data_IF_954745965263
#
_entry.id   IF_954745965263
#
_cell.length_a   1.000
_cell.length_b   1.000
_cell.length_c   1.000
_cell.angle_alpha   90.00
_cell.angle_beta   90.00
_cell.angle_gamma   90.00
#
_symmetry.space_group_name_H-M   'P 1'
#
loop_
_entity.id
_entity.type
_entity.pdbx_description
1 polymer ?
#
# COMPACT_ATOMS: atom_id res chain seq x y z
N UNK A 1 12.12 35.19 14.03
CA UNK A 1 13.04 34.19 14.56
C UNK A 1 12.16 33.21 15.66
N UNK A 2 11.10 33.26 16.45
CA UNK A 2 10.45 32.19 16.83
C UNK A 2 9.52 30.97 16.05
N UNK A 3 8.92 32.65 15.11
CA UNK A 3 7.70 31.98 14.46
C UNK A 3 8.59 30.92 13.12
N UNK A 4 9.85 31.25 12.72
CA UNK A 4 10.44 30.43 11.89
C UNK A 4 11.11 29.17 12.48
N UNK A 5 11.12 28.72 13.92
CA UNK A 5 11.69 28.09 14.41
C UNK A 5 10.42 27.39 14.78
N UNK A 6 9.08 27.52 15.16
CA UNK A 6 7.72 27.06 15.08
C UNK A 6 7.24 26.52 14.16
N UNK A 7 7.56 26.91 13.09
CA UNK A 7 7.14 26.48 11.34
C UNK A 7 7.78 25.03 11.18
N UNK A 8 9.29 25.91 11.24
CA UNK A 8 10.50 24.40 11.15
C UNK A 8 10.47 23.25 12.08
N UNK A 9 10.00 23.37 13.34
CA UNK A 9 9.30 21.94 14.27
C UNK A 9 8.34 21.78 13.89
N UNK A 10 7.02 22.22 13.23
CA UNK A 10 5.81 21.75 12.83
C UNK A 10 5.39 20.99 11.55
N UNK A 11 6.61 21.16 10.70
CA UNK A 11 7.20 20.72 9.38
C UNK A 11 7.83 19.33 9.47
N UNK A 12 8.59 19.64 10.42
CA UNK A 12 9.49 18.28 10.97
C UNK A 12 8.30 17.51 11.25
N UNK A 13 7.57 17.60 12.02
CA UNK A 13 6.62 16.96 12.85
C UNK A 13 5.66 15.76 11.81
N UNK A 14 5.14 17.25 10.87
CA UNK A 14 4.69 16.75 10.08
C UNK A 14 5.18 15.51 8.67
N UNK A 15 6.63 15.72 8.61
CA UNK A 15 7.43 15.12 7.65
C UNK A 15 7.97 13.48 8.54
N UNK A 16 7.45 13.97 9.77
CA UNK A 16 8.22 12.36 10.66
C UNK A 16 7.10 11.56 10.10
N UNK A 17 5.82 12.28 10.53
CA UNK A 17 4.22 11.42 10.80
C UNK A 17 3.98 11.11 9.29
N UNK A 18 4.34 11.68 8.17
CA UNK A 18 3.96 10.81 6.56
C UNK A 18 4.67 10.06 6.48
N UNK A 19 6.29 10.20 6.72
CA UNK A 19 7.24 8.81 6.40
C UNK A 19 7.06 7.88 6.92
N UNK A 20 6.57 8.13 8.52
CA UNK A 20 6.05 6.61 9.45
C UNK A 20 5.09 5.71 8.18
N UNK A 21 3.99 6.89 8.40
CA UNK A 21 2.85 6.19 7.55
C UNK A 21 3.10 5.53 6.34
N UNK A 22 4.06 5.72 5.67
CA UNK A 22 4.50 5.37 4.38
C UNK A 22 4.92 4.21 4.45
N UNK A 23 5.81 4.59 5.18
CA UNK A 23 6.79 3.11 5.60
C UNK A 23 5.74 2.03 6.33
N UNK A 24 5.28 2.70 7.05
CA UNK A 24 3.63 1.25 7.21
C UNK A 24 3.17 0.54 6.25
N UNK A 25 2.65 1.98 5.25
CA UNK A 25 2.28 1.14 3.72
C UNK A 25 2.93 0.39 3.27
N UNK A 26 4.23 0.90 3.19
CA UNK A 26 5.24 -0.67 1.97
C UNK A 26 5.59 -1.55 2.72
N UNK A 27 5.37 -1.49 4.53
CA UNK A 27 5.15 -3.01 4.99
C UNK A 27 4.01 -3.93 4.90
N UNK A 28 2.57 -3.28 4.95
CA UNK A 28 2.05 -3.50 4.68
C UNK A 28 1.61 -4.20 3.11
N UNK A 29 1.57 -3.42 2.29
CA UNK A 29 2.12 -3.92 0.81
C UNK A 29 2.75 -5.57 0.62
N UNK A 30 4.34 -5.04 1.68
CA UNK A 30 5.34 -6.87 1.82
C UNK A 30 4.37 -7.83 2.20
N UNK A 31 3.49 -7.48 3.37
CA UNK A 31 3.57 -8.39 4.32
C UNK A 31 1.49 -9.35 3.56
N UNK A 32 1.11 -7.78 2.78
CA UNK A 32 -0.35 -8.76 1.78
C UNK A 32 -0.17 -9.89 0.46
N UNK A 33 -0.71 -11.17 1.11
CA UNK A 33 -0.36 -11.82 0.28
C UNK A 33 -1.49 -11.99 -1.25
N UNK A 34 -0.49 -12.01 -2.64
CA UNK A 34 -1.53 -11.30 -3.76
C UNK A 34 -1.78 -11.93 -3.93
N UNK A 35 -3.16 -13.02 -3.83
CA UNK A 35 -4.14 -14.07 -4.34
C UNK A 35 -4.94 -13.11 -4.96
N UNK A 36 -5.26 -14.05 -5.87
CA UNK A 36 -6.70 -13.67 -7.06
C UNK A 36 -7.68 -13.37 -6.03
N UNK A 37 -8.09 -14.12 -5.29
CA UNK A 37 -9.23 -14.58 -4.56
C UNK A 37 -9.63 -13.40 -3.98
N UNK A 38 -8.46 -13.31 -2.83
CA UNK A 38 -8.51 -12.16 -1.82
C UNK A 38 -9.15 -10.57 -2.55
N UNK A 39 -8.95 -10.62 -3.70
CA UNK A 39 -9.14 -9.31 -4.27
C UNK A 39 -10.85 -9.31 -4.84
N UNK A 40 -11.19 -10.33 -4.70
CA UNK A 40 -12.67 -10.63 -4.80
C UNK A 40 -13.24 -10.02 -3.13
N UNK A 41 -12.97 -10.57 -2.48
CA UNK A 41 -13.03 -10.58 -1.08
C UNK A 41 -12.47 -9.10 -0.59
N UNK A 42 -11.82 -8.76 -0.34
CA UNK A 42 -10.75 -7.64 0.21
C UNK A 42 -10.32 -6.53 -0.98
N UNK A 43 -10.59 -5.45 -1.17
CA UNK A 43 -10.51 -4.21 -2.10
C UNK A 43 -8.90 -3.82 -1.74
N UNK A 44 -8.48 -3.98 -1.03
CA UNK A 44 -7.23 -3.84 -0.70
C UNK A 44 -6.07 -4.41 -1.12
N UNK A 45 -6.19 -5.84 -1.94
CA UNK A 45 -5.62 -6.15 -2.49
C UNK A 45 -5.46 -5.99 -4.39
N UNK A 46 -6.82 -4.95 -4.77
CA UNK A 46 -6.71 -4.21 -6.19
C UNK A 46 -5.75 -3.11 -5.37
N UNK A 47 -5.71 -2.21 -4.65
CA UNK A 47 -4.80 -0.94 -4.50
C UNK A 47 -3.38 -1.25 -4.24
N UNK A 48 -3.16 -2.64 -3.63
CA UNK A 48 -1.80 -2.95 -3.89
C UNK A 48 -1.14 -3.35 -4.90
N UNK A 49 -2.16 -4.32 -5.68
CA UNK A 49 -1.53 -4.41 -7.12
C UNK A 49 -1.32 -2.92 -8.05
N UNK A 50 -2.72 -2.04 -7.60
CA UNK A 50 -2.32 -1.18 -8.64
C UNK A 50 -0.93 -0.09 -8.07
N UNK A 51 -0.61 -0.15 -6.65
CA UNK A 51 0.23 0.59 -6.40
C UNK A 51 1.85 0.02 -6.35
N UNK A 52 2.05 -1.49 -6.28
CA UNK A 52 3.12 -1.47 -7.16
C UNK A 52 3.22 -1.90 -8.61
N UNK A 53 1.95 -1.55 -9.45
CA UNK A 53 2.38 -1.59 -10.81
C UNK A 53 2.85 -0.01 -11.07
N UNK A 54 1.96 1.04 -10.35
CA UNK A 54 2.65 2.27 -10.42
C UNK A 54 4.17 2.65 -10.00
N UNK A 55 4.48 1.40 -8.99
CA UNK A 55 5.89 1.45 -8.70
C UNK A 55 6.63 0.87 -9.61
N UNK A 56 6.40 0.41 -9.74
CA UNK A 56 6.89 -0.41 -11.26
C UNK A 56 7.11 0.21 -12.74
N UNK A 57 5.81 0.96 -13.41
CA UNK A 57 5.59 1.72 -14.40
C UNK A 57 5.26 2.91 -14.68
N UNK A 58 5.69 3.53 -13.48
CA UNK A 58 5.36 5.34 -13.30
C UNK A 58 6.45 5.91 -13.87
N UNK A 59 7.53 5.40 -12.89
CA UNK A 59 9.07 6.30 -13.38
C UNK A 59 9.38 5.95 -15.09
N UNK A 60 9.18 4.69 -15.32
CA UNK A 60 9.18 4.42 -17.03
C UNK A 60 8.39 5.39 -17.63
N UNK A 61 7.21 5.81 -17.43
CA UNK A 61 6.39 6.51 -18.02
C UNK A 61 6.36 8.11 -17.66
N UNK A 62 7.36 8.51 -16.63
CA UNK A 62 8.12 9.72 -15.98
C UNK A 62 9.15 10.50 -17.27
N UNK A 63 9.71 9.29 -17.70
CA UNK A 63 11.31 8.95 -17.88
C UNK A 63 10.60 9.12 -19.84
N UNK A 64 9.76 8.39 -19.94
CA UNK A 64 9.79 8.33 -21.79
C UNK A 64 8.39 9.64 -21.87
N UNK A 65 7.87 10.21 -21.29
CA UNK A 65 7.13 11.34 -21.23
C UNK A 65 8.20 12.99 -21.51
N UNK A 66 9.37 13.03 -21.04
CA UNK A 66 9.96 13.91 -21.40
C UNK A 66 11.00 13.24 -22.30
N UNK A 67 11.46 12.76 -22.27
CA UNK A 67 12.42 12.05 -23.69
C UNK A 67 11.35 12.11 -24.88
N UNK A 68 10.21 11.84 -25.22
CA UNK A 68 9.27 11.54 -26.18
C UNK A 68 9.03 12.86 -26.35
N UNK A 69 8.93 13.92 -25.34
CA UNK A 69 8.87 15.56 -25.69
C UNK A 69 10.37 15.80 -26.16
N UNK A 70 11.04 15.72 -25.95
CA UNK A 70 12.56 16.14 -26.30
C UNK A 70 12.94 15.99 -27.79
N UNK A 71 12.30 14.66 -28.36
CA UNK A 71 12.24 14.63 -29.47
C UNK A 71 11.61 15.04 -30.63
N UNK A 72 10.03 15.52 -30.35
CA UNK A 72 8.87 15.61 -31.17
C UNK A 72 9.19 17.70 -30.76
N UNK A 73 9.52 18.47 -29.99
CA UNK A 73 9.60 19.64 -29.46
C UNK A 73 10.43 20.24 -29.32
N UNK A 74 11.66 20.20 -29.37
CA UNK A 74 12.92 20.79 -28.96
C UNK A 74 12.72 21.97 -28.70
N UNK A 75 12.08 22.82 -29.51
CA UNK A 75 12.15 24.54 -28.53
C UNK A 75 11.19 25.07 -28.06
N UNK A 76 9.64 24.02 -27.83
CA UNK A 76 8.71 24.85 -26.91
C UNK A 76 9.15 24.64 -25.58
N UNK A 77 9.28 25.86 -24.95
CA UNK A 77 9.27 25.47 -23.16
C UNK A 77 7.70 24.94 -22.44
N UNK A 78 6.28 25.45 -23.42
CA UNK A 78 5.36 25.43 -23.04
C UNK A 78 5.06 23.31 -23.02
N UNK A 79 5.40 22.96 -23.78
CA UNK A 79 5.28 21.16 -24.16
C UNK A 79 6.33 20.87 -22.92
N UNK A 80 7.40 21.16 -22.73
CA UNK A 80 7.84 20.16 -21.88
C UNK A 80 7.93 20.67 -20.15
N UNK A 81 7.14 22.32 -20.02
CA UNK A 81 6.32 22.33 -19.29
C UNK A 81 5.33 21.03 -18.85
N UNK A 82 4.71 20.99 -19.51
CA UNK A 82 3.21 19.72 -19.48
C UNK A 82 4.21 18.56 -19.55
N UNK A 83 5.07 18.39 -20.10
CA UNK A 83 5.44 16.39 -19.52
C UNK A 83 6.36 16.46 -18.66
N UNK A 84 7.41 17.38 -17.83
CA UNK A 84 7.13 17.34 -16.71
C UNK A 84 6.67 17.90 -15.60
N UNK A 85 5.09 18.06 -15.23
CA UNK A 85 4.18 18.12 -15.46
C UNK A 85 3.43 16.75 -14.82
N UNK A 86 3.50 16.04 -16.19
CA UNK A 86 2.76 14.90 -16.02
C UNK A 86 3.95 13.72 -15.63
N UNK A 87 5.16 14.16 -15.57
CA UNK A 87 6.66 12.96 -14.86
C UNK A 87 6.24 13.21 -13.17
N UNK A 88 6.06 14.53 -13.16
CA UNK A 88 5.65 14.45 -11.78
C UNK A 88 4.41 13.78 -10.83
N UNK A 89 3.09 14.04 -11.55
CA UNK A 89 1.84 13.24 -11.42
C UNK A 89 2.12 12.06 -11.20
N UNK A 90 2.83 11.41 -11.93
CA UNK A 90 2.68 9.92 -12.40
C UNK A 90 3.73 9.54 -10.99
N UNK A 91 4.85 10.41 -10.18
CA UNK A 91 5.06 9.99 -9.23
C UNK A 91 4.26 10.33 -8.17
N UNK A 92 3.59 10.86 -8.31
CA UNK A 92 2.93 11.50 -6.97
C UNK A 92 1.67 10.00 -6.75
N UNK A 93 1.27 9.22 -7.90
CA UNK A 93 0.20 8.53 -7.83
C UNK A 93 0.69 6.87 -6.58
N UNK A 94 2.08 6.76 -6.27
CA UNK A 94 2.54 5.70 -5.97
C UNK A 94 2.85 5.72 -4.48
N UNK A 95 2.72 6.98 -4.24
CA UNK A 95 3.05 7.77 -3.18
C UNK A 95 1.82 7.90 -2.82
N UNK A 96 0.63 8.53 -3.11
CA UNK A 96 -0.66 8.56 -2.56
C UNK A 96 -0.99 6.96 -2.45
N UNK A 97 -1.03 5.94 -2.92
CA UNK A 97 -1.61 4.64 -3.00
C UNK A 97 -0.38 3.90 -1.97
N UNK A 98 0.82 4.58 -1.66
CA UNK A 98 1.20 3.71 -0.35
C UNK A 98 0.93 4.29 1.39
N UNK A 99 0.69 6.11 0.49
CA UNK A 99 -0.13 6.89 1.80
C UNK A 99 -1.36 6.23 2.11
N UNK A 100 -2.42 6.28 1.74
CA UNK A 100 -3.52 5.29 1.66
C UNK A 100 -3.58 4.21 2.71
N UNK A 101 -2.49 2.83 1.90
CA UNK A 101 -2.10 1.78 2.50
C UNK A 101 -1.86 2.33 4.13
N UNK A 102 -0.68 2.79 4.29
CA UNK A 102 -0.12 3.03 5.38
C UNK A 102 -1.71 3.64 6.50
N UNK A 103 -2.38 4.84 6.09
CA UNK A 103 -3.48 4.46 7.03
C UNK A 103 -4.74 3.49 7.11
N UNK A 104 -4.38 2.51 6.26
CA UNK A 104 -5.76 1.48 6.03
C UNK A 104 -4.97 0.69 7.20
N UNK A 105 -3.46 0.09 7.06
CA UNK A 105 -2.96 -1.11 8.02
C UNK A 105 -3.35 -0.54 9.64
N UNK A 106 -3.19 0.80 9.65
CA UNK A 106 -3.36 1.16 10.83
C UNK A 106 -4.72 1.24 11.69
N UNK A 107 -5.89 1.43 10.62
CA UNK A 107 -7.09 1.24 10.68
C UNK A 107 -8.06 -0.19 11.74
N UNK A 108 -8.95 -0.04 12.59
CA UNK A 108 -9.24 -1.12 12.89
C UNK A 108 -10.34 -1.82 12.50
N UNK A 109 -9.87 -3.61 12.62
CA UNK A 109 -10.97 -4.31 10.72
C UNK A 109 -12.23 -3.99 11.34
N UNK A 110 -12.74 -4.15 10.53
CA UNK A 110 -14.61 -3.62 9.84
C UNK A 110 -15.14 -5.18 10.49
N UNK A 111 -15.96 -5.30 10.94
CA UNK A 111 -16.96 -6.57 11.33
C UNK A 111 -16.88 -7.46 10.34
N UNK A 112 -17.69 -6.93 9.27
CA UNK A 112 -17.51 -7.77 8.11
C UNK A 112 -16.07 -8.84 7.79
N UNK A 113 -14.81 -8.23 7.93
CA UNK A 113 -13.55 -8.51 7.47
C UNK A 113 -12.82 -9.40 8.99
N UNK A 114 -13.39 -8.70 10.03
CA UNK A 114 -13.42 -9.99 11.37
C UNK A 114 -13.87 -11.01 10.64
N UNK A 115 -14.98 -11.12 10.52
CA UNK A 115 -15.83 -12.50 10.58
C UNK A 115 -14.55 -13.35 9.62
N UNK A 116 -14.07 -13.20 8.91
CA UNK A 116 -13.05 -13.65 7.66
C UNK A 116 -11.52 -13.74 8.75
N UNK A 117 -11.28 -12.81 9.36
CA UNK A 117 -10.43 -12.91 10.33
C UNK A 117 -10.30 -13.86 11.20
N UNK A 118 -11.21 -13.84 11.85
CA UNK A 118 -11.28 -15.68 12.65
C UNK A 118 -11.69 -16.68 12.24
N UNK A 119 -12.15 -16.92 11.01
CA UNK A 119 -12.22 -18.12 10.48
C UNK A 119 -11.19 -18.77 9.43
N UNK A 120 -10.06 -17.39 9.05
CA UNK A 120 -8.79 -18.10 8.90
C UNK A 120 -8.07 -18.82 10.12
N UNK A 121 -8.11 -17.44 11.60
CA UNK A 121 -7.49 -18.29 12.47
C UNK A 121 -7.95 -19.30 13.01
N UNK A 122 -9.25 -19.47 12.82
CA UNK A 122 -9.55 -20.88 13.26
C UNK A 122 -8.68 -22.26 12.72
N UNK A 123 -8.74 -22.10 11.39
CA UNK A 123 -8.49 -22.99 10.41
C UNK A 123 -6.87 -23.17 10.43
N UNK A 124 -6.17 -21.75 10.91
CA UNK A 124 -4.70 -22.24 11.12
C UNK A 124 -4.26 -22.91 12.85
N UNK A 125 -5.41 -22.75 13.67
CA UNK A 125 -5.44 -23.82 14.73
C UNK A 125 -5.30 -25.13 14.36
N UNK A 126 -6.56 -25.73 13.62
CA UNK A 126 -6.53 -26.39 13.19
C UNK A 126 -5.16 -27.45 12.51
N UNK A 127 -4.16 -26.24 12.03
CA UNK A 127 -3.00 -26.60 11.71
C UNK A 127 -1.80 -26.80 12.70
N UNK A 128 -2.31 -26.76 13.88
CA UNK A 128 -1.73 -26.52 15.29
C UNK A 128 -0.54 -25.54 14.83
N UNK A 129 -0.88 -24.22 14.33
CA UNK A 129 -0.10 -23.10 14.31
C UNK A 129 -0.05 -22.09 15.58
N UNK A 130 0.71 -21.46 16.14
CA UNK A 130 0.45 -20.42 17.14
C UNK A 130 -0.53 -19.22 16.57
N UNK A 131 -1.79 -19.08 16.96
CA UNK A 131 -2.23 -17.96 16.38
C UNK A 131 -2.15 -16.83 17.12
N UNK A 132 -1.77 -15.52 16.58
CA UNK A 132 -1.73 -14.28 17.65
C UNK A 132 -2.50 -13.66 18.27
N UNK A 133 -2.77 -14.00 19.67
CA UNK A 133 -3.56 -13.76 20.27
C UNK A 133 -4.03 -12.10 20.49
N UNK A 134 -4.70 -12.19 19.79
CA UNK A 134 -5.37 -10.59 19.53
C UNK A 134 -6.53 -10.18 20.82
N UNK A 135 -5.94 -9.39 21.27
CA UNK A 135 -6.77 -9.06 22.98
C UNK A 135 -8.11 -8.33 23.03
N UNK A 136 -8.25 -7.68 21.90
CA UNK A 136 -9.27 -6.83 21.74
C UNK A 136 -9.92 -6.20 20.37
N UNK A 137 -9.23 -6.07 19.60
CA UNK A 137 -10.04 -5.29 18.01
C UNK A 137 -8.28 -5.57 17.32
N UNK A 138 -8.51 -6.58 16.06
CA UNK A 138 -7.56 -6.72 15.02
C UNK A 138 -7.14 -5.10 14.43
N UNK A 139 -6.39 -4.72 14.03
CA UNK A 139 -5.95 -3.96 13.24
C UNK A 139 -5.97 -4.58 10.97
N UNK A 140 -6.26 -4.01 10.09
CA UNK A 140 -5.55 -4.49 8.71
C UNK A 140 -4.28 -4.91 8.91
N UNK A 141 -3.28 -4.51 9.19
CA UNK A 141 -1.97 -5.05 9.64
C UNK A 141 -2.09 -6.14 10.15
N UNK A 142 -2.89 -6.89 11.25
CA UNK A 142 -2.84 -7.93 11.72
C UNK A 142 -3.55 -8.89 10.52
N UNK A 143 -4.60 -8.57 9.89
CA UNK A 143 -5.39 -9.75 8.85
C UNK A 143 -3.73 -9.69 7.92
N UNK A 144 -3.51 -8.79 7.02
CA UNK A 144 -2.07 -9.62 6.49
C UNK A 144 -1.13 -10.33 7.05
N UNK A 145 -0.87 -10.16 8.33
CA UNK A 145 0.10 -11.25 8.71
C UNK A 145 -0.28 -12.33 9.27
N UNK A 146 -1.90 -13.08 9.28
CA UNK A 146 -2.81 -13.90 9.39
C UNK A 146 -2.77 -14.62 7.72
N UNK A 147 -3.03 -13.97 6.80
CA UNK A 147 -3.08 -14.25 5.55
C UNK A 147 -1.78 -14.18 4.72
N UNK A 148 -0.30 -13.95 5.42
CA UNK A 148 1.00 -14.19 4.94
C UNK A 148 1.21 -15.94 5.27
N UNK A 149 0.83 -16.04 7.18
CA UNK A 149 0.93 -17.54 7.71
C UNK A 149 0.03 -17.99 6.95
N UNK A 150 -1.01 -17.99 7.17
CA UNK A 150 -2.06 -18.63 5.97
C UNK A 150 -1.59 -19.34 4.84
N UNK A 151 -0.87 -18.29 3.83
CA UNK A 151 -0.70 -18.69 2.42
C UNK A 151 1.13 -19.38 2.39
N UNK A 152 1.06 -19.72 3.65
CA UNK A 152 2.66 -20.37 3.40
C UNK A 152 2.24 -21.88 4.01
N UNK A 153 0.60 -21.94 4.87
CA UNK A 153 0.87 -23.27 6.10
C UNK A 153 -0.22 -23.79 5.22
N UNK A 154 -1.34 -23.43 4.60
CA UNK A 154 -2.70 -24.02 3.87
C UNK A 154 -2.42 -24.00 2.26
N UNK A 155 -2.72 -25.41 1.89
CA UNK A 155 -2.82 -25.44 0.35
C UNK A 155 -3.47 -24.74 -0.31
N UNK A 156 -3.25 -24.25 -1.90
CA UNK A 156 -3.49 -23.99 -2.46
C UNK A 156 -5.63 -24.04 -3.03
N UNK A 157 -5.63 -25.31 -2.05
CA UNK A 157 -7.06 -25.49 -2.33
C UNK A 157 -8.22 -24.49 -1.29
N UNK A 158 -7.60 -24.27 -0.49
CA UNK A 158 -8.23 -23.62 0.94
C UNK A 158 -8.49 -22.11 -0.23
N UNK A 159 -7.40 -21.52 -0.74
CA UNK A 159 -7.95 -20.41 -1.00
C UNK A 159 -8.73 -21.03 -2.57
N UNK A 160 -9.08 -21.85 -2.82
CA UNK A 160 -10.31 -21.87 -4.08
C UNK A 160 -11.55 -22.02 -3.46
N UNK A 161 -11.79 -22.57 -2.20
CA UNK A 161 -13.03 -23.01 -1.51
C UNK A 161 -13.73 -21.10 -0.59
N UNK A 162 -12.31 -20.61 -0.68
CA UNK A 162 -12.45 -18.81 0.42
C UNK A 162 -13.17 -17.87 -1.44
#
# INVERSE_FOLDING_TARGET
MVFLCLNFLFINEIIMYFFSTLKQGQHYLKTWPLESKLGMIFPENRIIKATLFAQKFMPFLAVFSVVWQQFYAKQEIAALAVAVITGLFALFIPIQGLYWLGKRAATKLSPESAVWFYQICERLKQVNEAVPLVKEQPTYQHLADVLKKAQRKLDSHFWQEL
#
